data_IF_078348870310
#
_entry.id   IF_078348870310
#
_cell.length_a   1.000
_cell.length_b   1.000
_cell.length_c   1.000
_cell.angle_alpha   90.00
_cell.angle_beta   90.00
_cell.angle_gamma   90.00
#
_symmetry.space_group_name_H-M   'P 1'
#
loop_
_entity.id
_entity.type
_entity.pdbx_description
1 polymer ?
#
# COMPACT_ATOMS: atom_id res chain seq x y z
N UNK A 1 -50.28 -32.78 -15.28
CA UNK A 1 -49.18 -33.18 -16.34
C UNK A 1 -48.28 -33.55 -15.43
N UNK A 2 -48.12 -34.35 -15.17
CA UNK A 2 -46.31 -34.68 -14.53
C UNK A 2 -45.59 -35.12 -15.86
N UNK A 3 -44.64 -34.42 -15.34
CA UNK A 3 -43.03 -35.05 -16.01
C UNK A 3 -41.99 -35.15 -15.18
N UNK A 4 -41.31 -37.01 -15.22
CA UNK A 4 -40.83 -37.62 -15.10
C UNK A 4 -39.62 -37.26 -15.77
N UNK A 5 -38.38 -36.81 -14.91
CA UNK A 5 -36.97 -37.81 -15.30
C UNK A 5 -36.16 -38.12 -14.07
N UNK A 6 -35.71 -39.15 -14.59
CA UNK A 6 -34.97 -40.19 -14.34
C UNK A 6 -33.50 -40.32 -13.70
N UNK A 7 -33.79 -40.63 -12.60
CA UNK A 7 -32.48 -41.01 -11.94
C UNK A 7 -31.22 -42.23 -12.81
N UNK A 8 -29.60 -41.59 -13.50
CA UNK A 8 -29.53 -42.71 -13.46
C UNK A 8 -28.04 -42.69 -12.78
N UNK A 9 -28.13 -44.07 -11.50
CA UNK A 9 -27.00 -44.85 -11.50
C UNK A 9 -26.02 -44.83 -11.92
N UNK A 10 -24.46 -44.51 -11.40
CA UNK A 10 -23.02 -44.66 -11.90
C UNK A 10 -22.64 -45.74 -10.52
N UNK A 11 -22.49 -46.68 -10.88
CA UNK A 11 -21.51 -48.03 -10.83
C UNK A 11 -20.14 -47.32 -10.74
N UNK A 12 -19.23 -47.14 -10.17
CA UNK A 12 -17.76 -47.13 -9.98
C UNK A 12 -17.13 -48.24 -8.73
N UNK A 13 -16.30 -49.10 -10.08
CA UNK A 13 -15.99 -50.21 -9.63
C UNK A 13 -14.49 -49.99 -8.51
N UNK A 14 -14.53 -49.99 -7.35
CA UNK A 14 -13.24 -50.60 -6.81
C UNK A 14 -12.58 -50.96 -7.04
N UNK A 15 -11.09 -50.78 -7.17
CA UNK A 15 -9.96 -51.72 -7.96
C UNK A 15 -8.99 -51.55 -6.15
N UNK A 16 -8.70 -52.77 -5.53
CA UNK A 16 -7.66 -52.95 -4.61
C UNK A 16 -6.60 -52.72 -5.46
N UNK A 17 -5.49 -51.86 -4.47
CA UNK A 17 -3.95 -51.88 -5.06
C UNK A 17 -3.21 -52.35 -3.49
N UNK A 18 -3.12 -53.39 -3.73
CA UNK A 18 -2.11 -53.99 -2.11
C UNK A 18 -1.07 -53.10 -2.04
N UNK A 19 -1.03 -52.06 -1.10
CA UNK A 19 0.56 -52.00 -1.02
C UNK A 19 0.63 -52.22 0.85
N UNK A 20 1.90 -52.62 0.68
CA UNK A 20 2.49 -53.01 2.25
C UNK A 20 2.70 -51.73 2.58
N UNK A 21 2.38 -51.18 3.97
CA UNK A 21 2.84 -50.27 4.65
C UNK A 21 4.37 -50.89 5.79
N UNK A 22 5.27 -50.53 5.29
CA UNK A 22 6.61 -50.27 6.29
C UNK A 22 6.22 -49.42 7.65
N UNK A 23 6.22 -49.37 8.70
CA UNK A 23 6.32 -48.36 9.36
C UNK A 23 7.84 -47.45 9.62
N UNK A 24 8.06 -46.40 9.21
CA UNK A 24 8.85 -45.74 9.10
C UNK A 24 8.99 -44.84 10.06
N UNK A 25 10.33 -45.52 10.90
CA UNK A 25 10.37 -44.75 12.16
C UNK A 25 10.65 -42.90 12.25
N UNK A 26 9.99 -43.66 14.14
CA UNK A 26 9.85 -41.68 14.52
C UNK A 26 11.13 -40.73 14.53
N UNK A 27 11.12 -40.15 13.54
CA UNK A 27 12.24 -38.74 13.13
C UNK A 27 11.82 -37.88 14.51
N UNK A 28 12.56 -37.96 15.03
CA UNK A 28 12.12 -36.73 16.30
C UNK A 28 12.01 -35.15 15.46
N UNK A 29 11.54 -34.85 16.19
CA UNK A 29 11.02 -33.13 15.55
C UNK A 29 12.56 -32.64 15.97
N UNK A 30 13.16 -31.93 14.63
CA UNK A 30 14.13 -30.45 15.03
C UNK A 30 13.97 -29.86 16.39
N UNK A 31 14.59 -29.34 17.01
CA UNK A 31 14.54 -28.58 18.09
C UNK A 31 13.89 -27.45 17.94
N UNK A 32 13.00 -26.46 18.83
CA UNK A 32 12.46 -25.46 18.52
C UNK A 32 13.47 -24.57 18.62
N UNK A 33 14.53 -23.65 17.92
CA UNK A 33 15.29 -22.76 18.50
C UNK A 33 14.67 -21.42 18.99
N UNK A 34 14.41 -20.94 20.02
CA UNK A 34 14.48 -19.94 21.13
C UNK A 34 15.07 -18.69 20.67
N UNK A 35 14.22 -18.04 19.92
CA UNK A 35 14.17 -16.47 20.00
C UNK A 35 15.45 -15.97 19.35
N UNK A 36 15.94 -16.30 18.58
CA UNK A 36 17.06 -15.39 17.94
C UNK A 36 15.78 -13.53 17.79
N UNK A 37 15.89 -12.90 18.57
CA UNK A 37 15.84 -11.53 18.25
C UNK A 37 16.62 -11.07 17.21
N UNK A 38 15.78 -10.57 16.20
CA UNK A 38 17.07 -9.83 15.41
C UNK A 38 17.44 -9.11 15.97
N UNK A 39 18.78 -8.74 16.00
CA UNK A 39 19.82 -8.16 16.36
C UNK A 39 20.01 -7.21 14.82
N UNK A 40 19.16 -6.01 14.67
CA UNK A 40 19.41 -4.70 13.44
C UNK A 40 20.72 -4.48 13.90
N UNK A 41 21.50 -4.74 13.06
CA UNK A 41 22.60 -4.59 12.80
C UNK A 41 22.60 -3.36 12.63
N UNK A 42 23.65 -2.14 13.35
CA UNK A 42 23.11 -0.55 12.72
C UNK A 42 23.98 -0.72 11.91
N UNK A 43 22.81 -0.47 10.80
CA UNK A 43 23.80 0.60 8.95
C UNK A 43 23.59 1.83 9.32
N UNK A 44 25.11 1.98 8.86
CA UNK A 44 25.97 3.53 9.14
C UNK A 44 25.47 4.06 7.71
N UNK A 45 24.34 3.62 7.22
CA UNK A 45 24.09 4.12 5.59
C UNK A 45 22.45 4.93 6.24
N UNK A 46 21.71 4.47 7.04
CA UNK A 46 20.16 5.77 7.27
C UNK A 46 20.44 7.30 7.03
N UNK A 47 20.77 7.91 5.77
CA UNK A 47 20.57 8.90 5.63
C UNK A 47 19.17 9.24 7.05
N UNK A 48 19.31 10.52 7.56
CA UNK A 48 18.27 10.94 8.16
C UNK A 48 17.15 11.95 6.93
N UNK A 49 15.91 11.43 7.44
CA UNK A 49 15.03 12.39 6.97
C UNK A 49 15.17 13.65 7.17
N UNK A 50 14.73 14.50 6.13
CA UNK A 50 14.75 15.83 6.36
C UNK A 50 14.52 16.95 7.49
N UNK A 51 14.70 17.98 7.99
CA UNK A 51 14.23 18.18 9.35
C UNK A 51 13.06 18.56 9.25
N UNK A 52 11.93 19.03 10.01
CA UNK A 52 10.45 19.34 9.72
C UNK A 52 9.81 20.64 8.89
N UNK A 53 11.57 21.40 8.95
CA UNK A 53 10.79 22.58 8.24
C UNK A 53 11.13 22.51 6.93
N UNK A 54 12.52 21.53 6.72
CA UNK A 54 12.24 21.41 5.31
C UNK A 54 11.14 20.49 4.66
N UNK A 55 10.76 19.49 5.46
CA UNK A 55 9.88 18.41 5.25
C UNK A 55 8.49 19.60 4.62
N UNK A 56 7.93 20.67 5.51
CA UNK A 56 7.29 21.25 5.13
C UNK A 56 7.18 22.35 3.97
N UNK A 57 8.13 22.53 3.60
CA UNK A 57 8.94 23.48 2.72
C UNK A 57 8.26 22.62 1.48
N UNK A 58 9.26 21.26 0.96
CA UNK A 58 8.77 20.48 0.05
C UNK A 58 7.79 19.95 -0.33
N UNK A 59 6.62 19.53 0.94
CA UNK A 59 5.53 19.34 0.97
C UNK A 59 4.25 20.34 0.05
N UNK A 60 4.62 21.25 0.96
CA UNK A 60 4.30 22.63 0.29
C UNK A 60 3.97 22.70 -0.96
N UNK A 61 5.71 22.08 -1.71
CA UNK A 61 5.77 22.90 -3.04
C UNK A 61 5.31 21.51 -4.25
N UNK A 62 5.78 20.16 -3.17
CA UNK A 62 4.48 19.03 -3.91
C UNK A 62 2.97 19.34 -4.03
N UNK A 63 2.42 19.97 -3.32
CA UNK A 63 0.83 20.01 -3.41
C UNK A 63 0.74 20.78 -3.78
N UNK A 64 1.48 22.28 -4.38
CA UNK A 64 1.32 23.25 -5.34
C UNK A 64 1.70 22.79 -7.02
N UNK A 65 2.50 21.68 -7.24
CA UNK A 65 2.58 21.03 -7.97
C UNK A 65 1.38 20.00 -8.56
N UNK A 66 0.96 19.13 -7.47
CA UNK A 66 0.05 18.25 -7.99
C UNK A 66 -1.65 18.95 -8.10
N UNK A 67 -1.48 20.14 -7.22
CA UNK A 67 -2.41 21.19 -7.93
C UNK A 67 -2.94 21.59 -9.36
N UNK A 68 -1.91 22.08 -9.60
CA UNK A 68 -1.29 22.70 -11.17
C UNK A 68 -1.82 21.44 -12.02
N UNK A 69 -1.21 20.07 -11.68
CA UNK A 69 -1.53 18.85 -12.50
C UNK A 69 -3.10 18.41 -12.02
N UNK A 70 -3.72 18.42 -11.43
CA UNK A 70 -5.17 18.38 -11.03
C UNK A 70 -6.02 19.59 -11.96
N UNK A 71 -5.67 20.88 -12.51
CA UNK A 71 -6.10 21.66 -13.34
C UNK A 71 -7.17 22.15 -12.58
N UNK A 72 -8.39 21.38 -12.61
CA UNK A 72 -9.68 22.25 -12.41
C UNK A 72 -10.30 21.66 -10.85
N UNK A 73 -9.17 19.78 -10.33
CA UNK A 73 -9.74 19.35 -9.54
C UNK A 73 -8.98 19.57 -8.23
N UNK A 74 -9.46 19.73 -7.12
CA UNK A 74 -8.21 20.67 -6.05
C UNK A 74 -8.38 19.29 -4.86
N UNK A 75 -9.02 18.37 -5.09
CA UNK A 75 -9.25 17.37 -3.87
C UNK A 75 -7.94 16.66 -4.03
N UNK A 76 -7.19 16.30 -5.15
CA UNK A 76 -6.02 15.49 -5.09
C UNK A 76 -4.93 16.26 -4.47
N UNK A 77 -4.56 17.51 -4.71
CA UNK A 77 -3.86 17.98 -3.68
C UNK A 77 -4.07 18.35 -2.43
N UNK A 78 -4.80 18.06 -1.88
CA UNK A 78 -5.74 18.06 -0.36
C UNK A 78 -5.72 16.71 0.33
N UNK A 79 -5.55 15.26 -0.47
CA UNK A 79 -4.98 14.36 -0.15
C UNK A 79 -3.46 14.33 -0.03
N UNK A 80 -3.31 14.66 -0.75
CA UNK A 80 -1.45 14.86 -0.40
C UNK A 80 -1.25 15.62 1.17
N UNK A 81 -1.94 16.99 0.96
CA UNK A 81 -1.45 17.47 1.97
C UNK A 81 -2.05 17.01 3.82
N UNK A 82 -3.09 16.69 3.63
CA UNK A 82 -3.87 16.35 4.72
C UNK A 82 -3.47 14.64 4.97
N UNK A 83 -3.43 13.46 4.22
CA UNK A 83 -3.50 12.27 4.04
C UNK A 83 -2.08 11.61 4.00
N UNK A 84 -1.63 12.18 3.31
CA UNK A 84 -0.01 11.63 2.98
C UNK A 84 1.28 12.22 3.97
N UNK A 85 1.80 11.39 4.30
CA UNK A 85 3.25 11.44 5.07
C UNK A 85 4.62 11.05 4.53
N UNK A 86 5.38 12.28 4.20
CA UNK A 86 6.72 11.74 3.54
C UNK A 86 7.81 11.76 4.67
N UNK A 87 8.32 10.86 5.12
CA UNK A 87 9.88 10.78 5.83
C UNK A 87 10.85 10.70 4.63
N UNK A 88 11.56 11.87 4.06
CA UNK A 88 12.34 11.76 2.61
C UNK A 88 13.90 12.38 3.27
N UNK A 89 14.83 11.83 2.82
CA UNK A 89 15.99 12.41 2.74
C UNK A 89 15.95 13.72 1.54
N UNK A 90 17.11 14.53 1.65
CA UNK A 90 17.19 15.40 0.45
C UNK A 90 17.07 15.01 -0.82
N UNK A 91 17.23 13.67 -0.93
CA UNK A 91 17.43 13.11 -3.10
C UNK A 91 15.47 12.53 -2.72
N UNK A 92 15.07 11.79 -1.61
CA UNK A 92 14.07 11.68 -2.11
C UNK A 92 13.37 12.56 -2.07
N UNK A 93 12.79 14.36 -1.42
CA UNK A 93 12.32 14.89 -1.92
C UNK A 93 12.55 16.05 -3.40
N UNK A 94 13.77 15.59 -4.03
CA UNK A 94 13.89 16.12 -5.29
C UNK A 94 13.02 15.02 -6.13
N UNK A 95 13.10 13.74 -5.92
CA UNK A 95 12.88 12.61 -6.87
C UNK A 95 10.97 12.88 -6.85
N UNK A 96 10.57 13.25 -5.31
CA UNK A 96 9.48 13.20 -5.04
C UNK A 96 8.51 14.73 -6.02
N UNK A 97 9.51 16.02 -6.44
CA UNK A 97 9.31 17.02 -6.89
C UNK A 97 9.72 16.81 -8.40
N UNK A 98 10.23 15.68 -8.70
CA UNK A 98 10.08 15.55 -10.32
C UNK A 98 8.91 15.65 -10.78
N UNK A 99 8.60 15.50 -12.31
CA UNK A 99 7.43 15.24 -12.81
C UNK A 99 6.75 13.70 -12.57
N UNK A 100 7.62 12.85 -12.66
CA UNK A 100 7.55 11.65 -12.58
C UNK A 100 6.53 11.26 -10.64
N UNK A 101 7.22 11.95 -10.07
CA UNK A 101 7.20 12.32 -8.39
C UNK A 101 6.00 12.90 -8.42
N UNK A 102 5.47 14.13 -8.65
CA UNK A 102 4.41 14.51 -8.71
C UNK A 102 3.10 13.28 -9.35
N UNK A 103 3.18 13.11 -10.40
CA UNK A 103 2.37 12.06 -10.70
C UNK A 103 2.30 10.76 -10.03
N UNK A 104 2.89 10.34 -9.31
CA UNK A 104 2.63 9.06 -8.40
C UNK A 104 2.05 9.63 -7.32
N UNK A 105 2.67 10.57 -6.70
CA UNK A 105 1.95 11.41 -5.37
C UNK A 105 -0.11 12.01 -6.36
N UNK A 106 0.40 12.33 -7.65
CA UNK A 106 -1.57 12.59 -7.23
C UNK A 106 -2.31 11.15 -8.13
N UNK A 107 -1.49 10.23 -8.66
CA UNK A 107 -2.31 8.72 -8.51
C UNK A 107 -2.23 8.54 -7.02
N UNK A 108 -1.37 8.39 -6.17
CA UNK A 108 -2.08 7.58 -5.35
C UNK A 108 -2.89 8.56 -4.43
N UNK A 109 -3.07 9.86 -4.79
CA UNK A 109 -4.36 10.89 -4.32
C UNK A 109 -5.55 9.87 -4.79
N UNK A 110 -5.29 9.51 -6.00
CA UNK A 110 -6.67 9.44 -7.03
C UNK A 110 -7.23 7.56 -6.24
N UNK A 111 -6.06 7.10 -6.07
CA UNK A 111 -6.15 5.75 -5.35
C UNK A 111 -6.93 5.66 -3.92
N UNK A 112 -6.50 6.83 -3.22
CA UNK A 112 -7.28 6.75 -1.62
C UNK A 112 -8.79 7.25 -1.94
N UNK A 113 -8.95 8.05 -2.81
CA UNK A 113 -10.55 8.64 -3.14
C UNK A 113 -11.20 7.43 -4.00
N UNK A 114 -10.88 6.44 -4.70
CA UNK A 114 -11.40 5.04 -5.46
C UNK A 114 -11.46 4.13 -4.21
N UNK A 115 -10.25 3.96 -3.67
CA UNK A 115 -10.65 3.09 -2.25
C UNK A 115 -11.85 3.57 -1.25
N UNK A 116 -12.02 4.83 -1.22
CA UNK A 116 -12.92 5.76 0.21
C UNK A 116 -14.32 5.59 -0.64
N UNK A 117 -14.58 5.52 -1.77
CA UNK A 117 -15.57 5.55 -2.43
C UNK A 117 -16.24 3.25 -2.47
N UNK A 118 -15.18 3.21 -2.82
CA UNK A 118 -15.42 1.57 -2.93
C UNK A 118 -15.96 0.62 -1.06
N UNK A 119 -15.41 1.42 -0.11
CA UNK A 119 -15.81 1.20 1.22
C UNK A 119 -17.06 2.16 1.72
N UNK A 120 -17.37 3.27 0.43
CA UNK A 120 -18.84 3.26 1.03
C UNK A 120 -18.54 4.62 2.45
N UNK A 121 -17.49 5.41 2.11
CA UNK A 121 -16.86 6.37 3.78
C UNK A 121 -17.10 7.58 2.49
N UNK A 122 -17.09 7.80 1.05
CA UNK A 122 -17.62 8.92 0.17
C UNK A 122 -16.52 9.53 -1.18
N UNK A 123 -17.23 10.28 -1.90
CA UNK A 123 -16.68 10.79 -2.93
C UNK A 123 -16.18 11.82 -3.04
N UNK A 124 -15.05 12.11 -2.72
CA UNK A 124 -14.15 13.69 -2.93
C UNK A 124 -14.38 14.25 -4.56
N UNK A 125 -14.18 13.38 -5.25
CA UNK A 125 -14.30 13.87 -7.31
C UNK A 125 -16.10 14.17 -7.21
N UNK A 126 -17.04 13.42 -6.45
CA UNK A 126 -18.20 13.83 -6.85
C UNK A 126 -19.06 14.83 -5.99
N UNK A 127 -17.77 15.07 -5.04
CA UNK A 127 -18.42 16.00 -4.00
C UNK A 127 -17.97 17.58 -4.52
N UNK A 128 -16.94 17.48 -4.89
CA UNK A 128 -16.42 18.67 -5.69
C UNK A 128 -16.64 18.82 -6.98
N UNK A 129 -17.04 18.04 -7.88
CA UNK A 129 -17.70 17.93 -8.86
C UNK A 129 -19.55 18.37 -8.77
N UNK A 130 -19.88 18.53 -8.02
CA UNK A 130 -21.42 18.32 -7.54
C UNK A 130 -21.48 19.97 -7.75
N UNK A 131 -21.44 20.86 -8.50
CA UNK A 131 -21.86 21.64 -8.88
C UNK A 131 -20.50 22.06 -10.39
N UNK A 132 -20.77 21.70 -11.14
CA UNK A 132 -19.29 21.97 -12.07
C UNK A 132 -18.99 23.58 -12.33
N UNK A 133 -20.12 24.38 -12.35
CA UNK A 133 -20.42 25.87 -12.40
C UNK A 133 -19.73 26.41 -11.27
N UNK A 134 -19.50 25.77 -10.02
CA UNK A 134 -19.35 26.37 -8.72
C UNK A 134 -18.25 25.79 -8.04
N UNK A 135 -16.91 24.93 -8.71
CA UNK A 135 -16.42 23.62 -7.98
C UNK A 135 -15.63 24.36 -6.69
N UNK A 136 -15.62 25.99 -6.67
CA UNK A 136 -15.16 26.52 -5.41
C UNK A 136 -15.93 26.86 -4.49
N UNK A 137 -17.39 26.77 -4.35
CA UNK A 137 -18.26 26.48 -3.39
C UNK A 137 -18.20 25.35 -2.48
N UNK A 138 -18.16 24.42 -3.63
CA UNK A 138 -17.84 22.72 -3.15
C UNK A 138 -16.79 22.44 -1.95
N UNK A 139 -15.36 24.00 -1.65
CA UNK A 139 -14.59 23.21 -1.30
C UNK A 139 -14.96 23.34 0.24
N UNK A 140 -15.57 23.62 0.93
CA UNK A 140 -16.29 23.58 2.10
C UNK A 140 -16.40 21.90 2.25
N UNK A 141 -17.42 21.08 1.41
CA UNK A 141 -18.16 19.91 1.43
C UNK A 141 -16.82 18.85 1.44
N UNK A 142 -15.71 19.08 0.42
CA UNK A 142 -14.64 18.31 0.59
C UNK A 142 -13.80 18.06 1.71
N UNK A 143 -13.63 19.65 2.32
CA UNK A 143 -12.77 19.32 3.61
C UNK A 143 -13.98 18.70 4.83
N UNK A 144 -14.87 18.90 5.05
CA UNK A 144 -15.84 18.07 5.84
C UNK A 144 -15.50 16.60 5.72
N UNK A 145 -15.74 16.39 4.22
CA UNK A 145 -15.36 14.38 3.79
C UNK A 145 -13.95 14.62 4.01
N UNK A 146 -12.74 15.60 4.02
CA UNK A 146 -11.49 15.06 3.93
C UNK A 146 -11.15 15.05 5.61
N UNK A 147 -12.10 15.56 6.26
CA UNK A 147 -11.88 15.92 8.06
C UNK A 147 -12.23 14.11 8.46
N UNK A 148 -13.33 13.54 7.99
CA UNK A 148 -14.15 12.37 8.12
C UNK A 148 -12.84 11.25 7.32
N UNK A 149 -12.00 11.38 6.17
CA UNK A 149 -11.30 10.48 5.60
C UNK A 149 -10.18 10.38 6.49
N UNK A 150 -9.11 11.29 6.60
CA UNK A 150 -7.86 11.50 7.05
C UNK A 150 -7.73 10.80 8.69
N UNK A 151 -9.27 10.41 9.75
CA UNK A 151 -8.41 9.74 10.82
C UNK A 151 -8.62 7.95 10.68
N UNK A 152 -9.24 7.21 9.39
CA UNK A 152 -9.51 6.46 8.84
C UNK A 152 -8.62 5.90 7.82
N UNK A 153 -8.18 6.78 6.86
CA UNK A 153 -7.20 6.25 5.82
C UNK A 153 -6.12 7.07 6.07
N UNK A 154 -4.44 6.62 5.45
CA UNK A 154 -3.29 7.74 5.92
C UNK A 154 -2.56 6.96 5.12
N UNK A 155 -1.37 7.33 4.80
CA UNK A 155 -0.62 6.72 3.68
C UNK A 155 0.83 7.24 4.17
N UNK A 156 1.83 6.77 4.21
CA UNK A 156 3.06 7.50 4.34
C UNK A 156 4.30 6.32 3.94
N UNK A 157 4.92 7.35 3.23
CA UNK A 157 6.11 7.28 2.59
C UNK A 157 7.76 7.43 3.06
N UNK A 158 8.17 6.42 2.89
CA UNK A 158 9.51 6.70 3.71
C UNK A 158 11.07 6.21 2.88
N UNK A 159 11.98 6.95 2.82
CA UNK A 159 12.95 6.89 1.89
C UNK A 159 14.01 7.85 2.12
N UNK A 160 14.60 7.30 3.40
CA UNK A 160 15.66 8.13 4.17
C UNK A 160 17.07 8.11 3.62
N UNK A 161 17.56 7.29 1.99
CA UNK A 161 18.82 6.94 1.43
C UNK A 161 19.40 8.75 1.22
N UNK A 162 20.47 8.68 1.58
CA UNK A 162 20.89 10.24 1.69
C UNK A 162 21.52 10.39 -0.30
N UNK A 163 21.93 9.32 -0.96
CA UNK A 163 22.13 9.24 -2.46
C UNK A 163 21.03 8.18 -2.88
N UNK A 164 20.28 8.76 -4.20
CA UNK A 164 19.53 7.91 -4.85
C UNK A 164 19.65 8.10 -5.99
N UNK A 165 20.39 6.33 -6.53
CA UNK A 165 20.52 6.48 -7.80
C UNK A 165 19.92 6.17 -9.00
N UNK A 166 19.31 6.43 -10.22
CA UNK A 166 18.46 6.12 -11.36
C UNK A 166 17.89 4.62 -11.25
N UNK A 167 18.22 4.52 -11.00
CA UNK A 167 17.80 2.83 -10.62
C UNK A 167 17.02 2.67 -9.44
N UNK A 168 17.92 3.28 -8.40
CA UNK A 168 16.96 3.06 -7.09
C UNK A 168 15.44 4.23 -7.04
N UNK A 169 15.90 5.47 -8.11
CA UNK A 169 14.82 6.07 -7.94
C UNK A 169 13.33 5.82 -9.04
N UNK A 170 13.73 5.19 -10.07
CA UNK A 170 12.83 4.26 -10.68
C UNK A 170 12.22 2.96 -10.01
N UNK A 171 12.74 2.33 -8.58
CA UNK A 171 11.82 1.41 -7.84
C UNK A 171 11.68 2.39 -6.51
N UNK A 172 11.94 3.28 -6.08
CA UNK A 172 11.04 4.09 -5.41
C UNK A 172 10.24 4.67 -5.87
N UNK A 173 9.63 5.57 -6.87
CA UNK A 173 8.80 5.53 -7.47
C UNK A 173 7.51 5.07 -7.45
N UNK A 174 7.70 3.21 -8.75
CA UNK A 174 7.32 2.31 -8.52
C UNK A 174 6.80 1.50 -7.41
N UNK A 175 7.42 1.87 -5.81
CA UNK A 175 6.68 1.33 -4.76
C UNK A 175 5.71 2.15 -4.88
N UNK A 176 6.16 3.57 -4.66
CA UNK A 176 4.59 4.04 -4.01
C UNK A 176 3.99 4.48 -4.79
N UNK A 177 3.86 4.05 -6.41
CA UNK A 177 2.47 3.77 -7.27
C UNK A 177 1.87 2.74 -6.81
N UNK A 178 2.35 1.56 -6.80
CA UNK A 178 2.39 0.23 -6.74
C UNK A 178 1.42 -0.13 -5.63
N UNK A 179 1.75 0.38 -4.03
CA UNK A 179 1.08 -0.07 -2.89
C UNK A 179 -0.06 0.41 -3.01
N UNK A 180 -0.42 1.78 -2.91
CA UNK A 180 -1.68 2.54 -2.86
C UNK A 180 -2.89 1.66 -4.24
N UNK A 181 -2.54 1.44 -5.20
CA UNK A 181 -3.32 0.71 -5.77
C UNK A 181 -3.06 -0.54 -5.48
N UNK A 182 -2.80 -1.18 -4.62
CA UNK A 182 -3.32 -2.85 -3.75
C UNK A 182 -4.48 -2.17 -2.86
N UNK A 183 -4.64 -1.36 -2.69
CA UNK A 183 -5.85 -0.80 -1.52
C UNK A 183 -6.81 -0.69 -2.45
N UNK A 184 -6.84 0.04 -3.63
CA UNK A 184 -8.10 -0.06 -4.16
C UNK A 184 -8.66 -1.11 -5.07
N UNK A 185 -7.97 -1.88 -5.55
CA UNK A 185 -7.75 -3.07 -6.00
C UNK A 185 -8.79 -4.17 -5.76
N UNK A 186 -8.94 -3.95 -4.26
CA UNK A 186 -9.87 -5.08 -3.43
C UNK A 186 -8.65 -5.84 -2.94
N UNK A 187 -7.26 -6.20 -3.26
CA UNK A 187 -6.88 -6.94 -2.61
C UNK A 187 -7.05 -7.25 -1.34
N UNK A 188 -7.29 -5.55 -0.77
CA UNK A 188 -6.78 -5.40 0.80
C UNK A 188 -8.61 -5.29 1.18
N UNK A 189 -8.85 -5.61 2.44
CA UNK A 189 -10.02 -5.61 2.83
C UNK A 189 -10.00 -5.13 4.15
N UNK A 190 -9.52 -3.90 4.96
CA UNK A 190 -9.15 -3.60 6.40
C UNK A 190 -10.24 -3.33 6.97
N UNK A 191 -10.09 -4.32 8.41
CA UNK A 191 -11.29 -4.11 9.26
C UNK A 191 -11.70 -2.57 9.70
N UNK A 192 -13.04 -2.38 9.80
CA UNK A 192 -14.25 -1.25 9.98
C UNK A 192 -13.50 -0.35 8.59
N UNK A 193 -13.34 -0.33 7.70
CA UNK A 193 -12.88 0.25 6.40
C UNK A 193 -11.10 1.71 6.14
N UNK A 194 -10.68 1.29 7.31
CA UNK A 194 -9.48 2.25 8.18
C UNK A 194 -8.41 1.31 7.00
N UNK A 195 -7.59 2.34 6.36
CA UNK A 195 -6.75 2.23 5.52
C UNK A 195 -5.50 2.94 5.96
N UNK A 196 -4.82 2.45 7.06
CA UNK A 196 -2.88 2.98 6.66
C UNK A 196 -2.01 2.30 6.83
N UNK A 197 -1.69 2.77 5.77
CA UNK A 197 -0.20 2.31 5.27
C UNK A 197 0.87 2.71 5.58
N UNK A 198 1.78 2.11 5.36
CA UNK A 198 3.34 2.38 5.33
C UNK A 198 4.24 1.50 4.17
N UNK A 199 4.78 2.73 3.67
CA UNK A 199 5.51 2.03 2.73
C UNK A 199 6.75 2.23 3.25
N UNK A 200 7.77 1.45 3.60
CA UNK A 200 9.50 1.87 3.41
C UNK A 200 10.27 1.19 2.87
N UNK A 201 11.36 2.20 2.08
CA UNK A 201 12.43 2.01 0.86
C UNK A 201 13.58 2.08 1.87
N UNK A 202 14.34 0.50 1.98
CA UNK A 202 15.72 0.69 3.24
C UNK A 202 16.23 0.28 2.27
N UNK A 203 18.01 0.87 1.98
CA UNK A 203 18.75 -0.24 1.10
C UNK A 203 19.32 -1.33 1.68
N UNK A 204 18.84 -2.05 3.15
CA UNK A 204 19.00 -3.11 4.08
C UNK A 204 18.27 -3.84 3.85
N UNK A 205 17.12 -3.68 3.63
CA UNK A 205 15.94 -4.74 3.10
C UNK A 205 16.54 -5.82 2.61
N UNK A 206 17.04 -7.02 3.00
CA UNK A 206 16.82 -8.35 2.00
C UNK A 206 16.09 -9.59 1.78
N UNK A 207 14.74 -8.85 1.38
CA UNK A 207 13.73 -9.04 1.39
C UNK A 207 12.49 -8.17 1.34
N UNK A 208 11.08 -8.07 0.53
CA UNK A 208 10.09 -7.52 1.07
C UNK A 208 9.13 -8.11 2.20
N UNK A 209 8.78 -7.24 3.07
CA UNK A 209 8.31 -7.77 4.51
C UNK A 209 6.33 -7.08 4.47
N UNK A 210 5.99 -7.50 4.22
CA UNK A 210 4.63 -7.14 4.91
C UNK A 210 4.15 -7.29 6.38
N UNK A 211 4.01 -6.72 7.20
CA UNK A 211 3.64 -6.26 8.32
C UNK A 211 2.21 -5.95 9.05
N UNK A 212 1.00 -6.40 9.16
CA UNK A 212 0.03 -5.70 9.66
C UNK A 212 -0.45 -5.75 11.12
N UNK A 213 -0.61 -4.86 11.72
CA UNK A 213 -1.12 -4.59 12.92
C UNK A 213 -1.99 -5.85 13.08
N UNK A 214 -2.35 -6.30 14.57
CA UNK A 214 -3.01 -7.24 15.14
C UNK A 214 -4.69 -6.57 14.65
N UNK A 215 -4.89 -5.90 14.54
CA UNK A 215 -6.45 -5.22 14.16
C UNK A 215 -7.05 -5.34 13.06
N UNK A 216 -6.02 -5.23 12.02
CA UNK A 216 -6.14 -5.37 10.67
C UNK A 216 -6.81 -3.94 9.80
N UNK A 217 -6.15 -3.20 10.40
CA UNK A 217 -6.61 -1.37 10.25
C UNK A 217 -5.55 -0.71 9.50
N UNK A 218 -3.95 -1.79 10.08
CA UNK A 218 -2.88 -0.90 9.43
C UNK A 218 -2.05 -1.96 8.85
N UNK A 219 -1.18 -1.54 7.77
CA UNK A 219 0.07 -2.56 7.07
C UNK A 219 1.18 -1.63 7.19
N UNK A 220 2.55 -2.19 6.98
CA UNK A 220 3.62 -1.69 6.63
C UNK A 220 4.37 -2.62 5.38
N UNK A 221 4.54 -2.04 4.26
CA UNK A 221 5.77 -2.92 2.92
C UNK A 221 6.74 -2.26 3.67
N UNK A 222 7.59 -3.35 3.99
CA UNK A 222 9.43 -3.02 3.77
C UNK A 222 9.89 -3.63 2.39
N UNK A 223 10.75 -2.80 1.36
CA UNK A 223 11.29 -3.80 0.52
C UNK A 223 12.58 -2.36 0.43
N UNK A 224 13.59 -3.55 -0.39
CA UNK A 224 14.85 -3.02 -0.84
C UNK A 224 14.57 -1.57 -1.90
N UNK A 225 15.37 -0.54 -1.27
CA UNK A 225 15.31 0.42 -2.20
C UNK A 225 16.56 0.48 -3.20
N UNK A 226 17.31 -0.85 -3.28
CA UNK A 226 18.28 -1.03 -4.56
C UNK A 226 18.04 -1.78 -5.59
N UNK A 227 17.48 -3.16 -5.17
CA UNK A 227 17.16 -4.11 -6.07
C UNK A 227 16.07 -4.46 -5.90
N UNK A 228 15.14 -4.73 -7.15
CA UNK A 228 14.13 -5.15 -6.89
C UNK A 228 13.88 -6.23 -6.41
N UNK A 229 13.17 -6.44 -5.41
CA UNK A 229 13.20 -7.90 -5.20
C UNK A 229 11.96 -8.94 -5.81
N UNK A 230 12.48 -10.18 -6.18
CA UNK A 230 11.94 -11.01 -6.82
C UNK A 230 10.03 -11.17 -6.15
N UNK A 231 9.70 -11.51 -7.45
CA UNK A 231 7.78 -11.43 -6.71
C UNK A 231 7.28 -10.64 -5.54
N UNK A 232 7.85 -9.46 -5.59
CA UNK A 232 7.43 -8.52 -4.32
C UNK A 232 6.38 -7.94 -4.49
N UNK A 233 5.20 -7.69 -5.73
CA UNK A 233 4.02 -7.77 -5.82
C UNK A 233 3.07 -8.71 -5.25
N UNK A 234 3.62 -9.94 -5.80
CA UNK A 234 2.91 -11.44 -4.95
C UNK A 234 3.32 -11.40 -3.79
N UNK A 235 4.14 -10.71 -2.98
CA UNK A 235 4.53 -10.78 -1.62
C UNK A 235 3.51 -10.22 -0.91
N UNK A 236 3.57 -8.56 -1.62
CA UNK A 236 2.74 -7.97 -0.96
C UNK A 236 1.06 -8.67 -1.12
N UNK A 237 0.53 -9.12 -2.02
CA UNK A 237 -0.64 -9.34 -2.36
C UNK A 237 -1.12 -10.90 -0.83
N UNK A 238 -0.41 -11.61 -1.20
CA UNK A 238 -0.12 -12.85 0.04
C UNK A 238 -0.09 -11.69 1.22
N UNK A 239 0.60 -11.21 1.66
CA UNK A 239 1.05 -10.11 2.67
C UNK A 239 -0.32 -9.19 3.45
N UNK A 240 -1.21 -9.18 2.12
CA UNK A 240 -2.72 -8.04 2.56
C UNK A 240 -3.60 -9.65 2.90
N UNK A 241 -3.51 -10.75 1.65
CA UNK A 241 -4.39 -11.30 1.62
C UNK A 241 -4.46 -12.89 3.68
N UNK A 242 -3.31 -12.41 4.20
CA UNK A 242 -3.27 -12.97 5.79
C UNK A 242 -4.16 -11.88 6.28
N UNK A 243 -4.45 -10.86 5.70
CA UNK A 243 -5.27 -9.74 6.37
C UNK A 243 -6.96 -10.14 6.77
N UNK A 244 -7.13 -10.62 5.72
CA UNK A 244 -9.04 -11.24 5.86
C UNK A 244 -8.65 -11.92 6.69
#
# INVERSE_FOLDING_TARGET
>A
MLNSVKCASFLVTAALLSGTIVPAANAAAPPVKKGIKPTMSSSAYLGSPVSAAAEKTYKAELVARVRTLGGQDQWPSRVVEEMMAFKLSEAGWQLMLSEKGVKVAFGAARDINDYAKRVGLGDLEQVESANNNDRAGNQGDVGELLATLKPVIALTFEATQPNISPAAASLILRAFATIPEHMDRGVWKPAGGQAKIRVILSPDAADTTVVMNPEKTSFSVTTSSRTEMPGWSTKIEKGLDRGK
#
